data_IF_361967285248
#
_entry.id   IF_361967285248
#
_cell.length_a   1.000
_cell.length_b   1.000
_cell.length_c   1.000
_cell.angle_alpha   90.00
_cell.angle_beta   90.00
_cell.angle_gamma   90.00
#
_symmetry.space_group_name_H-M   'P 1'
#
loop_
_entity.id
_entity.type
_entity.pdbx_description
1 polymer ?
#
# COMPACT_ATOMS: atom_id res chain seq x y z
N UNK A 1 -19.21 -13.33 -5.51
CA UNK A 1 -19.15 -12.92 -3.75
C UNK A 1 -19.81 -13.81 -3.43
N UNK A 2 -19.06 -14.44 -2.67
CA UNK A 2 -19.93 -15.27 -1.36
C UNK A 2 -21.26 -14.39 -0.65
N UNK A 3 -22.48 -15.35 -0.75
CA UNK A 3 -23.99 -14.68 -0.07
C UNK A 3 -23.40 -14.57 1.31
N UNK A 4 -23.35 -13.03 2.09
CA UNK A 4 -23.22 -12.73 3.34
C UNK A 4 -21.85 -12.16 3.37
N UNK A 5 -20.48 -12.15 2.86
CA UNK A 5 -19.14 -11.44 2.45
C UNK A 5 -19.23 -10.18 3.24
N UNK A 6 -20.10 -8.76 2.85
CA UNK A 6 -20.13 -7.96 3.44
C UNK A 6 -20.19 -8.25 5.36
N UNK A 7 -20.83 -8.60 5.61
CA UNK A 7 -21.43 -9.37 7.06
C UNK A 7 -20.57 -10.14 7.79
N UNK A 8 -19.96 -10.80 7.02
CA UNK A 8 -18.65 -11.39 7.34
C UNK A 8 -17.79 -10.83 8.07
N UNK A 9 -17.29 -9.69 7.14
CA UNK A 9 -16.33 -8.66 6.86
C UNK A 9 -16.09 -7.89 8.03
N UNK A 10 -17.78 -7.52 8.26
CA UNK A 10 -18.02 -6.59 9.38
C UNK A 10 -18.37 -6.65 10.77
N UNK A 11 -18.21 -8.11 10.26
CA UNK A 11 -18.20 -9.47 12.06
C UNK A 11 -16.93 -9.60 12.26
N UNK A 12 -15.88 -8.60 11.89
CA UNK A 12 -14.32 -8.99 12.36
C UNK A 12 -13.69 -8.07 12.44
N UNK A 13 -14.33 -6.55 11.47
CA UNK A 13 -13.49 -5.58 12.22
C UNK A 13 -14.62 -4.87 12.98
N UNK A 14 -13.78 -3.58 14.13
CA UNK A 14 -14.49 -3.42 15.12
C UNK A 14 -14.75 -2.19 14.39
N UNK A 15 -15.52 -1.72 15.16
CA UNK A 15 -16.11 -0.33 14.36
C UNK A 15 -14.93 1.35 14.36
N UNK A 16 -14.32 0.74 15.13
CA UNK A 16 -13.23 2.25 15.63
C UNK A 16 -12.31 1.87 14.45
N UNK A 17 -11.96 0.61 14.15
CA UNK A 17 -10.98 -0.04 12.97
C UNK A 17 -11.84 0.18 11.78
N UNK A 18 -13.04 0.46 11.54
CA UNK A 18 -13.81 0.97 10.62
C UNK A 18 -13.21 2.27 10.11
N UNK A 19 -13.66 3.21 11.10
CA UNK A 19 -13.67 4.41 10.93
C UNK A 19 -12.40 5.13 10.87
N UNK A 20 -11.15 4.39 11.05
CA UNK A 20 -9.83 4.82 10.75
C UNK A 20 -9.58 4.45 9.37
N UNK A 21 -9.96 3.40 8.89
CA UNK A 21 -9.64 2.87 7.31
C UNK A 21 -10.47 4.17 6.27
N UNK A 22 -11.62 4.25 6.88
CA UNK A 22 -12.83 5.08 5.87
C UNK A 22 -12.14 6.54 6.07
N UNK A 23 -11.66 6.99 7.04
CA UNK A 23 -11.01 8.03 7.05
C UNK A 23 -10.15 8.49 6.42
N UNK A 24 -9.17 8.12 6.28
CA UNK A 24 -7.71 7.60 5.58
C UNK A 24 -8.19 7.37 3.69
N UNK A 25 -9.11 6.58 3.60
CA UNK A 25 -9.71 6.22 2.14
C UNK A 25 -10.45 7.61 1.43
N UNK A 26 -11.51 8.21 2.76
CA UNK A 26 -11.90 9.13 2.21
C UNK A 26 -11.21 10.68 1.80
N UNK A 27 -10.13 10.59 2.76
CA UNK A 27 -8.96 11.90 2.41
C UNK A 27 -8.48 11.60 0.94
N UNK A 28 -7.70 10.03 0.76
CA UNK A 28 -7.65 9.50 -0.38
C UNK A 28 -8.33 9.94 -1.43
N UNK A 29 -9.35 9.90 -1.36
CA UNK A 29 -10.43 10.15 -2.79
C UNK A 29 -10.84 10.97 -2.44
N UNK A 30 -10.89 12.01 -1.77
CA UNK A 30 -10.78 14.06 -1.96
C UNK A 30 -9.46 14.52 -2.48
N UNK A 31 -8.55 13.60 -2.58
CA UNK A 31 -7.07 14.01 -3.15
C UNK A 31 -6.90 14.04 -4.37
N UNK A 32 -8.03 12.18 -4.79
CA UNK A 32 -7.69 12.28 -6.03
C UNK A 32 -8.82 13.47 -6.98
N UNK A 33 -10.18 13.53 -6.20
CA UNK A 33 -11.22 14.66 -6.71
C UNK A 33 -10.19 15.72 -7.14
N UNK A 34 -9.74 16.31 -6.11
CA UNK A 34 -8.97 17.53 -6.18
C UNK A 34 -8.08 17.46 -7.56
N UNK A 35 -6.76 16.56 -7.80
CA UNK A 35 -6.05 16.31 -8.58
C UNK A 35 -6.71 16.44 -10.17
N UNK A 36 -7.83 15.44 -9.62
CA UNK A 36 -8.66 15.83 -11.25
C UNK A 36 -9.52 16.70 -11.83
N UNK A 37 -9.56 17.75 -10.92
CA UNK A 37 -10.07 19.04 -11.15
C UNK A 37 -8.83 20.04 -11.85
N UNK A 38 -7.81 19.68 -11.04
CA UNK A 38 -6.66 20.62 -11.41
C UNK A 38 -5.67 20.21 -12.24
N UNK A 39 -6.23 18.82 -12.53
CA UNK A 39 -4.93 18.28 -13.78
C UNK A 39 -5.50 18.30 -15.35
N UNK A 40 -4.46 18.48 -15.94
CA UNK A 40 -3.81 18.61 -17.33
C UNK A 40 -3.78 17.58 -17.74
N UNK A 41 -3.21 16.57 -18.99
CA UNK A 41 -2.92 15.72 -19.40
C UNK A 41 -1.59 15.35 -18.40
N UNK A 42 -0.70 15.60 -18.03
CA UNK A 42 0.59 15.79 -17.16
C UNK A 42 -0.02 15.49 -15.66
N UNK A 43 -0.97 16.04 -15.19
CA UNK A 43 -1.69 16.00 -14.05
C UNK A 43 -2.69 14.78 -13.70
N UNK A 44 -2.48 14.19 -15.31
CA UNK A 44 -3.57 12.82 -14.64
C UNK A 44 -2.69 11.83 -14.22
N UNK A 45 -1.71 11.73 -14.13
CA UNK A 45 -0.63 10.41 -13.67
C UNK A 45 -0.78 10.47 -12.39
N UNK A 46 -0.85 11.39 -12.00
CA UNK A 46 -1.21 11.55 -10.22
C UNK A 46 -2.42 11.00 -9.91
N UNK A 47 -3.67 11.67 -9.95
CA UNK A 47 -4.27 10.64 -9.56
C UNK A 47 -4.54 9.28 -10.25
N UNK A 48 -3.99 9.09 -11.53
CA UNK A 48 -3.61 7.56 -11.18
C UNK A 48 -3.32 6.42 -10.81
N UNK A 49 -2.28 7.12 -9.91
CA UNK A 49 -1.09 6.74 -9.23
C UNK A 49 -2.21 6.14 -7.56
N UNK A 50 -2.94 7.54 -7.37
CA UNK A 50 -3.05 7.55 -6.12
C UNK A 50 -4.52 6.62 -6.15
N UNK A 51 -5.13 6.77 -7.56
CA UNK A 51 -6.54 5.84 -7.13
C UNK A 51 -6.10 4.74 -7.76
N UNK A 52 -4.77 3.65 -8.09
CA UNK A 52 -4.18 2.42 -8.08
C UNK A 52 -3.96 2.01 -6.58
N UNK A 53 -2.97 3.24 -5.69
CA UNK A 53 -2.71 3.34 -4.21
C UNK A 53 -4.04 3.04 -3.39
N UNK A 54 -5.08 3.49 -3.79
CA UNK A 54 -6.66 3.47 -3.19
C UNK A 54 -7.44 2.27 -3.29
N UNK A 55 -6.98 0.99 -4.62
CA UNK A 55 -6.84 -0.13 -4.41
C UNK A 55 -6.35 -0.93 -3.46
N UNK A 56 -5.18 -0.54 -3.39
CA UNK A 56 -3.70 -1.06 -1.77
C UNK A 56 -4.65 -0.96 -0.81
N UNK A 57 -5.32 -0.07 -0.57
CA UNK A 57 -5.86 0.74 0.52
C UNK A 57 -6.94 -0.34 1.21
N UNK A 58 -7.87 -1.31 0.12
CA UNK A 58 -8.63 -2.25 0.79
C UNK A 58 -7.96 -3.58 0.49
N UNK A 59 -6.45 -4.06 0.86
CA UNK A 59 -5.79 -5.24 1.00
C UNK A 59 -6.51 -6.58 1.47
N UNK A 60 -7.09 -5.75 2.64
CA UNK A 60 -7.66 -6.98 3.30
C UNK A 60 -8.98 -7.55 3.20
N UNK A 61 -9.78 -6.55 2.92
CA UNK A 61 -11.14 -6.81 1.93
C UNK A 61 -10.74 -7.42 0.95
N UNK A 62 -9.37 -7.55 0.23
CA UNK A 62 -9.64 -8.02 -1.02
C UNK A 62 -9.08 -9.45 -0.95
N UNK A 63 -8.12 -9.82 0.32
CA UNK A 63 -7.71 -11.19 0.64
C UNK A 63 -8.69 -11.77 1.47
N UNK A 64 -10.02 -10.98 1.59
CA UNK A 64 -11.42 -11.94 2.21
C UNK A 64 -11.83 -12.16 1.03
N UNK A 65 -11.67 -11.98 -0.16
CA UNK A 65 -12.61 -11.96 -1.30
C UNK A 65 -12.20 -13.82 -1.73
N UNK A 66 -10.70 -13.82 -1.65
CA UNK A 66 -10.60 -15.07 -1.77
C UNK A 66 -11.21 -16.05 -1.12
N UNK A 67 -11.27 -17.57 -2.27
CA UNK A 67 -11.54 -18.78 -1.97
C UNK A 67 -11.51 -19.48 -0.41
N UNK A 68 -12.59 -20.11 0.00
CA UNK A 68 -12.87 -21.03 1.40
C UNK A 68 -11.04 -21.68 1.02
N UNK A 69 -10.72 -21.27 2.29
CA UNK A 69 -9.52 -22.88 2.29
C UNK A 69 -8.24 -22.25 1.84
N UNK A 70 -8.02 -20.89 1.07
CA UNK A 70 -7.04 -19.79 0.69
C UNK A 70 -6.58 -19.24 1.87
N UNK A 71 -4.95 -19.47 2.07
CA UNK A 71 -4.44 -18.81 3.25
C UNK A 71 -4.52 -16.89 3.02
N UNK A 72 -4.84 -16.47 2.50
CA UNK A 72 -5.12 -14.94 2.24
C UNK A 72 -6.52 -14.62 3.22
N UNK A 73 -7.32 -15.33 3.72
CA UNK A 73 -8.52 -15.71 3.99
C UNK A 73 -8.04 -15.65 5.64
N UNK A 74 -7.31 -16.05 6.11
CA UNK A 74 -6.66 -16.08 7.58
C UNK A 74 -6.53 -14.89 7.86
N UNK A 75 -5.91 -14.02 7.21
CA UNK A 75 -5.06 -12.60 7.38
C UNK A 75 -6.25 -11.74 8.38
N UNK A 76 -5.74 -11.09 9.86
CA UNK A 76 -6.60 -10.79 10.57
C UNK A 76 -6.91 -9.84 10.44
N UNK A 77 -8.00 -8.62 10.35
CA UNK A 77 -8.39 -7.34 10.24
C UNK A 77 -7.37 -6.31 10.67
N UNK A 78 -6.44 -6.58 11.63
CA UNK A 78 -5.29 -5.48 12.12
C UNK A 78 -4.67 -5.58 10.82
N UNK A 79 -4.49 -6.57 10.04
CA UNK A 79 -3.57 -6.30 8.83
C UNK A 79 -3.41 -5.12 7.55
N UNK A 80 -5.02 -4.79 7.40
CA UNK A 80 -5.76 -3.69 6.94
C UNK A 80 -5.22 -2.30 7.88
N UNK A 81 -4.39 -1.96 9.13
CA UNK A 81 -4.09 -1.19 9.65
C UNK A 81 -2.80 -1.12 9.70
N UNK A 82 -2.08 -1.65 8.82
CA UNK A 82 -0.41 -1.20 8.47
C UNK A 82 -0.98 -1.35 7.37
N UNK A 83 -0.93 -1.88 6.24
CA UNK A 83 -0.88 -1.84 5.11
C UNK A 83 -1.53 -0.70 4.00
N UNK A 84 -2.97 -0.35 4.94
CA UNK A 84 -3.70 1.14 4.25
C UNK A 84 -2.41 2.37 5.23
N UNK A 85 -1.77 2.39 5.97
CA UNK A 85 -0.92 3.67 6.38
C UNK A 85 0.26 3.65 5.10
N UNK A 86 1.16 2.69 4.64
CA UNK A 86 1.98 2.60 3.62
C UNK A 86 1.42 3.39 2.57
N UNK A 87 0.10 2.64 2.10
CA UNK A 87 -0.32 3.37 0.60
C UNK A 87 -1.04 4.86 1.02
N UNK A 88 -1.41 5.10 2.53
CA UNK A 88 -1.31 6.81 2.34
C UNK A 88 -0.34 7.63 2.37
N UNK A 89 0.48 7.06 3.34
CA UNK A 89 2.10 7.90 3.24
C UNK A 89 2.65 8.00 1.93
N UNK A 90 2.64 7.21 1.01
CA UNK A 90 3.04 7.06 -0.20
C UNK A 90 2.63 8.40 -1.18
N UNK A 91 1.44 7.64 -1.49
CA UNK A 91 0.49 8.58 -2.18
C UNK A 91 0.01 10.01 -1.55
N UNK A 92 -0.71 9.80 -0.91
CA UNK A 92 -1.35 11.31 -0.38
C UNK A 92 -0.50 11.97 0.86
N UNK A 93 0.45 11.31 1.40
CA UNK A 93 1.62 12.29 1.57
C UNK A 93 2.76 12.42 0.99
N UNK A 94 3.29 11.38 0.30
CA UNK A 94 4.72 11.62 -0.89
C UNK A 94 4.24 12.44 -1.71
N UNK A 95 3.27 11.87 -2.73
CA UNK A 95 3.37 12.66 -3.73
C UNK A 95 1.79 13.32 -3.98
N UNK A 96 0.88 13.39 -3.44
CA UNK A 96 -0.06 14.33 -3.29
C UNK A 96 0.22 15.44 -2.08
N UNK A 97 0.59 16.10 -1.25
CA UNK A 97 0.90 16.22 -0.18
C UNK A 97 2.71 16.84 -0.62
N UNK A 98 3.13 16.07 -1.79
CA UNK A 98 4.35 16.47 -2.31
C UNK A 98 5.11 16.72 -0.95
N UNK A 99 5.23 15.56 0.17
CA UNK A 99 6.33 15.43 1.03
C UNK A 99 7.54 14.43 0.21
N UNK A 100 7.47 13.91 -0.97
CA UNK A 100 8.95 13.17 -1.88
C UNK A 100 9.80 14.58 -1.64
N UNK A 101 9.93 15.50 -2.44
CA UNK A 101 10.26 17.03 -2.03
C UNK A 101 10.44 18.18 -1.45
N UNK A 102 9.31 18.32 -0.29
CA UNK A 102 9.71 19.53 0.71
C UNK A 102 10.21 18.76 2.23
N UNK A 103 9.89 17.13 2.22
CA UNK A 103 10.12 17.25 3.45
C UNK A 103 11.56 16.36 3.51
N UNK A 104 12.76 16.48 4.30
CA UNK A 104 14.06 16.45 4.27
C UNK A 104 14.21 14.69 4.57
N UNK A 105 14.73 13.61 3.36
CA UNK A 105 14.60 12.57 3.92
C UNK A 105 13.26 11.26 4.04
N UNK A 106 12.39 12.45 3.78
CA UNK A 106 11.01 11.97 3.47
C UNK A 106 11.21 10.48 2.85
N UNK A 107 11.39 9.78 1.46
CA UNK A 107 11.76 8.68 1.17
C UNK A 107 12.54 7.79 1.65
N UNK A 108 13.46 8.27 2.26
CA UNK A 108 14.36 7.17 3.27
C UNK A 108 13.58 6.88 4.25
N UNK A 109 12.77 7.72 4.78
CA UNK A 109 12.23 7.07 6.43
C UNK A 109 10.35 6.56 5.66
N UNK A 110 10.68 6.76 4.82
CA UNK A 110 9.00 5.89 3.93
C UNK A 110 9.73 4.86 3.48
N UNK A 111 10.63 4.41 2.75
CA UNK A 111 11.39 3.24 2.88
C UNK A 111 11.89 2.52 4.41
N UNK A 112 12.05 2.95 5.09
CA UNK A 112 12.43 2.44 6.54
C UNK A 112 11.37 2.02 6.66
N UNK A 113 9.94 2.45 6.88
CA UNK A 113 8.91 1.85 7.48
C UNK A 113 7.92 1.08 6.50
N UNK A 114 8.58 1.25 5.06
CA UNK A 114 8.07 -0.07 3.95
C UNK A 114 8.46 -1.18 4.08
N UNK A 115 10.33 -1.29 4.46
CA UNK A 115 10.78 -2.40 5.15
C UNK A 115 10.11 -3.19 6.57
N UNK A 116 9.64 -2.34 7.63
CA UNK A 116 9.14 -2.49 8.61
C UNK A 116 7.90 -2.96 8.41
N UNK A 117 7.14 -2.32 7.38
CA UNK A 117 5.71 -2.90 6.97
C UNK A 117 6.11 -4.35 5.80
N UNK A 118 6.74 -4.79 5.06
CA UNK A 118 7.24 -5.83 4.32
C UNK A 118 7.43 -6.92 5.18
N UNK A 119 7.89 -6.79 6.43
CA UNK A 119 8.42 -7.97 7.51
C UNK A 119 6.89 -8.25 8.03
N UNK A 120 6.76 -7.21 8.74
CA UNK A 120 5.04 -7.22 9.57
C UNK A 120 4.05 -8.50 8.03
N UNK A 121 3.86 -8.03 7.01
CA UNK A 121 3.00 -8.50 5.79
C UNK A 121 3.48 -9.78 5.89
N UNK A 122 4.64 -10.01 5.64
CA UNK A 122 5.35 -10.84 5.46
C UNK A 122 4.96 -12.31 6.52
N UNK A 123 4.95 -11.92 7.99
CA UNK A 123 4.94 -11.96 9.13
C UNK A 123 3.67 -13.16 9.18
N UNK A 124 2.35 -11.93 8.65
CA UNK A 124 1.04 -12.54 8.94
C UNK A 124 0.53 -12.99 7.77
N UNK A 125 1.39 -13.28 6.63
CA UNK A 125 1.09 -14.03 5.64
C UNK A 125 1.51 -15.34 5.87
N UNK A 126 2.71 -15.53 6.18
CA UNK A 126 3.08 -17.16 6.78
C UNK A 126 2.33 -17.61 7.82
N UNK A 127 1.99 -16.50 8.82
CA UNK A 127 0.56 -17.39 9.78
C UNK A 127 -0.30 -17.50 9.49
N UNK A 128 -0.91 -16.96 8.62
CA UNK A 128 -1.85 -17.13 7.82
C UNK A 128 -2.11 -18.82 6.87
N UNK A 129 -0.31 -18.93 6.34
CA UNK A 129 -0.72 -20.31 5.98
C UNK A 129 -0.40 -21.48 7.04
N UNK A 130 0.13 -21.14 7.92
CA UNK A 130 -0.34 -21.95 9.30
C UNK A 130 -1.19 -22.39 9.68
N UNK A 131 -1.95 -21.17 9.50
CA UNK A 131 -3.65 -21.29 9.91
C UNK A 131 -4.18 -22.44 9.43
N UNK A 132 -3.90 -22.19 7.65
CA UNK A 132 -4.77 -22.78 6.81
C UNK A 132 -4.13 -24.56 6.85
N UNK A 133 -2.64 -24.74 7.03
CA UNK A 133 -2.38 -25.90 6.88
C UNK A 133 -2.22 -26.72 8.59
N UNK A 134 -2.95 -25.81 9.26
CA UNK A 134 -2.71 -26.84 10.68
C UNK A 134 -1.34 -27.17 11.43
N UNK A 135 -0.26 -26.65 10.85
CA UNK A 135 0.77 -26.87 11.33
C UNK A 135 1.83 -25.25 11.58
N UNK A 136 1.93 -25.37 13.07
CA UNK A 136 2.61 -24.70 13.16
C UNK A 136 4.47 -25.05 13.20
N UNK A 137 5.01 -23.91 12.92
CA UNK A 137 6.16 -23.88 12.75
C UNK A 137 7.10 -23.46 13.80
N UNK A 138 8.14 -23.83 14.47
CA UNK A 138 9.12 -23.41 15.72
C UNK A 138 8.91 -21.83 15.50
N UNK A 139 8.75 -20.72 16.15
CA UNK A 139 9.65 -19.14 16.06
C UNK A 139 9.82 -18.75 15.26
N UNK A 140 11.68 -19.60 15.65
CA UNK A 140 12.96 -18.94 14.35
C UNK A 140 12.60 -19.37 13.28
N UNK A 141 12.28 -20.46 12.82
CA UNK A 141 11.84 -20.45 11.22
C UNK A 141 10.68 -19.65 10.76
N UNK A 142 9.58 -19.47 11.37
CA UNK A 142 8.64 -18.33 11.05
C UNK A 142 9.49 -16.62 11.20
N UNK A 143 9.99 -16.94 11.85
CA UNK A 143 10.69 -15.25 11.82
C UNK A 143 11.84 -14.98 10.51
N UNK A 144 12.61 -16.24 10.47
CA UNK A 144 13.26 -16.54 9.08
C UNK A 144 12.51 -16.22 7.54
N UNK A 145 11.29 -17.16 7.86
CA UNK A 145 10.57 -17.01 6.64
C UNK A 145 9.81 -15.31 6.23
N UNK A 146 9.37 -15.29 7.57
CA UNK A 146 9.26 -13.67 7.44
C UNK A 146 9.84 -12.68 7.06
N UNK A 147 11.23 -13.07 7.39
CA UNK A 147 12.38 -11.66 7.18
C UNK A 147 12.48 -12.60 5.38
N UNK A 148 12.93 -13.40 4.89
CA UNK A 148 13.15 -13.94 3.65
C UNK A 148 12.05 -13.43 3.05
N UNK A 149 10.91 -13.63 3.36
CA UNK A 149 9.42 -12.77 2.19
C UNK A 149 9.36 -11.73 1.97
N UNK A 150 10.26 -11.10 3.13
CA UNK A 150 10.02 -9.21 3.25
C UNK A 150 11.09 -9.15 2.49
N UNK A 151 12.43 -9.58 2.13
CA UNK A 151 13.30 -9.20 1.36
C UNK A 151 12.55 -9.67 -0.12
N UNK A 152 12.06 -10.49 -0.97
CA UNK A 152 11.26 -10.75 -2.16
C UNK A 152 10.39 -9.42 -2.50
N UNK A 153 9.20 -9.00 -1.15
CA UNK A 153 8.48 -7.90 -1.47
C UNK A 153 9.46 -6.75 -1.51
N UNK A 154 9.95 -5.95 -0.58
CA UNK A 154 11.15 -5.48 -1.03
C UNK A 154 11.97 -5.13 -2.44
N UNK A 155 12.21 -6.24 -2.45
CA UNK A 155 13.36 -6.21 -3.91
C UNK A 155 12.14 -6.16 -5.19
N UNK A 156 11.24 -6.96 -5.15
CA UNK A 156 9.65 -6.87 -6.24
C UNK A 156 9.52 -5.18 -6.53
N UNK A 157 9.26 -4.49 -4.80
CA UNK A 157 9.17 -3.05 -5.01
C UNK A 157 9.95 -2.41 -5.65
N UNK A 158 11.43 -2.50 -5.70
CA UNK A 158 12.68 -2.00 -6.10
C UNK A 158 12.89 -1.78 -7.75
N UNK A 159 12.02 -3.33 -8.03
CA UNK A 159 12.15 -4.00 -9.72
C UNK A 159 10.86 -3.73 -10.63
N UNK A 160 10.28 -3.45 -9.65
CA UNK A 160 9.11 -2.85 -10.41
C UNK A 160 9.02 -1.20 -10.80
N UNK A 161 9.30 0.06 -9.36
CA UNK A 161 9.86 1.12 -9.69
C UNK A 161 10.92 1.30 -10.74
N UNK A 162 12.09 0.58 -10.54
CA UNK A 162 13.29 0.54 -12.06
C UNK A 162 12.40 -0.04 -13.50
N UNK A 163 11.76 -1.23 -13.60
CA UNK A 163 10.91 -1.18 -14.42
C UNK A 163 10.17 -0.36 -15.01
N UNK A 164 8.96 0.34 -14.55
CA UNK A 164 8.37 1.46 -14.69
C UNK A 164 9.23 2.95 -15.22
N UNK A 165 10.47 2.67 -14.49
CA UNK A 165 10.84 4.18 -14.65
C UNK A 165 11.67 3.68 -16.47
N UNK A 166 12.14 2.97 -16.73
CA UNK A 166 13.19 2.34 -18.08
C UNK A 166 11.72 2.05 -18.83
N UNK A 167 10.65 1.68 -18.66
CA UNK A 167 9.79 1.47 -20.14
C UNK A 167 8.58 2.75 -20.25
N UNK A 168 8.24 3.05 -18.91
CA UNK A 168 7.67 4.52 -19.43
C UNK A 168 7.90 5.62 -19.24
N UNK A 169 9.25 5.74 -19.03
CA UNK A 169 9.87 7.60 -18.85
C UNK A 169 9.50 8.14 -17.73
N UNK A 170 9.02 7.27 -16.51
CA UNK A 170 8.44 7.83 -15.51
C UNK A 170 9.71 8.30 -14.70
N UNK A 171 8.80 8.62 -13.30
CA UNK A 171 9.49 8.54 -11.59
C UNK A 171 8.50 7.80 -10.86
N UNK A 172 8.94 6.98 -10.75
CA UNK A 172 7.97 5.87 -9.91
C UNK A 172 7.28 6.60 -8.90
N UNK A 173 7.38 7.68 -8.12
CA UNK A 173 6.80 8.10 -7.29
C UNK A 173 5.71 8.95 -7.65
N UNK A 174 5.98 9.83 -8.98
CA UNK A 174 4.70 10.41 -9.37
C UNK A 174 4.21 10.31 -11.23
N UNK A 175 4.76 8.90 -11.35
CA UNK A 175 4.28 8.08 -12.28
C UNK A 175 4.35 8.86 -14.32
N UNK A 176 5.50 10.20 -14.03
CA UNK A 176 6.13 10.49 -15.18
C UNK A 176 7.01 11.63 -14.04
N UNK A 177 8.67 11.36 -15.11
CA UNK A 177 9.77 12.55 -14.64
C UNK A 177 9.60 13.98 -15.09
N UNK A 178 8.52 14.03 -16.07
CA UNK A 178 7.87 15.28 -16.42
C UNK A 178 7.17 16.18 -15.27
N UNK A 179 6.08 15.63 -14.66
CA UNK A 179 5.83 15.93 -13.44
C UNK A 179 7.10 16.12 -12.20
N UNK A 180 7.90 15.19 -12.10
CA UNK A 180 8.48 14.95 -11.14
C UNK A 180 9.45 16.25 -11.32
N UNK A 181 10.11 16.61 -12.19
CA UNK A 181 10.89 18.06 -12.84
C UNK A 181 9.94 19.16 -12.20
N UNK A 182 8.76 19.31 -12.75
CA UNK A 182 7.95 20.54 -12.66
C UNK A 182 7.78 20.88 -10.96
N UNK A 183 7.57 19.54 -10.47
CA UNK A 183 7.07 19.84 -8.86
C UNK A 183 8.53 19.88 -8.05
N UNK A 184 9.90 19.12 -8.46
CA UNK A 184 11.08 19.76 -8.08
C UNK A 184 11.37 21.29 -8.63
N UNK A 185 11.31 21.81 -9.29
CA UNK A 185 11.32 22.79 -10.24
C UNK A 185 10.70 24.64 -9.48
N UNK A 186 9.95 23.87 -9.34
CA UNK A 186 8.38 24.69 -8.60
C UNK A 186 9.71 26.00 -7.34
N UNK A 187 10.56 25.34 -6.99
CA UNK A 187 11.66 25.75 -5.90
C UNK A 187 12.09 27.20 -6.41
N UNK A 188 12.60 27.37 -7.63
CA UNK A 188 13.57 28.54 -7.69
C UNK A 188 12.51 29.94 -8.27
N UNK A 189 11.65 30.01 -7.47
CA UNK A 189 10.97 31.94 -7.58
C UNK A 189 10.55 31.75 -5.87
#
# INVERSE_FOLDING_TARGET
>A
MEKGYFKRILSMVKPRDLVYWWTLRLLMIGGIILRLIESDELGMYQPMQMAANLVGMFAFEICQAFPKGSFPRNLPAYFQHVTILGFFLASFGGAFLNFYYIVPAYDKILHMFGCAEAVFISYELVTAMQIRDKHVCPPKILALAAFGMAFIFAAGWELFEFSFDQWFGGDAQHWSLELAIQEAGSKED
#
